data_IF_805260441608
#
_entry.id   IF_805260441608
#
_cell.length_a   1.000
_cell.length_b   1.000
_cell.length_c   1.000
_cell.angle_alpha   90.00
_cell.angle_beta   90.00
_cell.angle_gamma   90.00
#
_symmetry.space_group_name_H-M   'P 1'
#
loop_
_entity.id
_entity.type
_entity.pdbx_description
1 polymer ?
#
# COMPACT_ATOMS: atom_id res chain seq x y z
N UNK A 1 -13.16 15.19 -12.44
CA UNK A 1 -13.53 13.52 -12.75
C UNK A 1 -14.09 13.06 -13.27
N UNK A 2 -14.18 11.91 -13.90
CA UNK A 2 -15.08 10.96 -14.14
C UNK A 2 -15.87 10.39 -13.58
N UNK A 3 -17.41 9.94 -13.60
CA UNK A 3 -18.35 9.10 -12.71
C UNK A 3 -17.60 8.05 -12.28
N UNK A 4 -17.66 7.55 -11.04
CA UNK A 4 -17.07 6.26 -10.42
C UNK A 4 -18.25 5.11 -10.78
N UNK A 5 -17.74 3.85 -11.03
CA UNK A 5 -18.84 2.76 -11.78
C UNK A 5 -20.30 2.55 -11.06
N UNK A 6 -20.01 3.01 -9.61
CA UNK A 6 -21.29 2.78 -9.19
C UNK A 6 -22.33 3.51 -9.15
N UNK A 7 -21.58 4.91 -9.61
CA UNK A 7 -22.71 6.59 -10.02
C UNK A 7 -23.32 6.02 -11.39
N UNK A 8 -22.20 5.63 -12.34
CA UNK A 8 -23.26 4.84 -13.89
C UNK A 8 -23.78 3.80 -14.06
N UNK A 9 -23.07 2.97 -13.26
CA UNK A 9 -23.67 1.26 -13.53
C UNK A 9 -24.78 1.13 -12.27
N UNK A 10 -24.97 1.98 -11.36
CA UNK A 10 -25.12 1.19 -9.79
C UNK A 10 -24.51 0.46 -8.64
N UNK A 11 -24.96 0.87 -7.61
CA UNK A 11 -24.38 0.09 -6.59
C UNK A 11 -23.20 -1.33 -6.68
N UNK A 12 -24.98 -2.68 -6.97
CA UNK A 12 -24.83 -4.01 -7.43
C UNK A 12 -23.67 -4.03 -8.85
N UNK A 13 -23.68 -3.58 -9.54
CA UNK A 13 -22.67 -4.00 -10.76
C UNK A 13 -20.64 -2.73 -10.05
N UNK A 14 -21.27 -1.86 -9.05
CA UNK A 14 -19.86 -1.26 -8.77
C UNK A 14 -19.02 -2.25 -7.91
N UNK A 15 -19.75 -3.36 -6.74
CA UNK A 15 -18.97 -4.08 -5.82
C UNK A 15 -18.94 -5.01 -6.69
N UNK A 16 -19.48 -5.85 -7.70
CA UNK A 16 -18.96 -7.30 -8.90
C UNK A 16 -17.97 -6.75 -9.57
N UNK A 17 -18.01 -5.58 -10.01
CA UNK A 17 -16.75 -5.39 -10.15
C UNK A 17 -15.36 -5.05 -9.62
N UNK A 18 -15.19 -4.61 -8.76
CA UNK A 18 -14.73 -4.79 -7.69
C UNK A 18 -13.43 -6.53 -7.21
N UNK A 19 -15.01 -7.09 -7.24
CA UNK A 19 -14.79 -7.98 -6.81
C UNK A 19 -14.26 -9.24 -8.12
N UNK A 20 -14.74 -9.11 -9.30
CA UNK A 20 -14.03 -9.51 -10.80
C UNK A 20 -12.60 -9.46 -10.81
N UNK A 21 -12.39 -7.68 -10.42
CA UNK A 21 -10.88 -7.56 -11.00
C UNK A 21 -10.17 -8.06 -9.70
N UNK A 22 -10.57 -8.58 -8.45
CA UNK A 22 -9.26 -8.98 -7.37
C UNK A 22 -9.76 -10.01 -7.55
N UNK A 23 -10.35 -10.94 -8.14
CA UNK A 23 -10.64 -12.88 -8.26
C UNK A 23 -9.52 -12.13 -9.85
N UNK A 24 -10.09 -11.61 -11.03
CA UNK A 24 -9.33 -11.59 -12.18
C UNK A 24 -7.49 -11.30 -12.04
N UNK A 25 -7.20 -10.72 -10.70
CA UNK A 25 -5.76 -10.68 -10.37
C UNK A 25 -5.11 -11.86 -9.81
N UNK A 26 -5.73 -12.71 -9.01
CA UNK A 26 -5.64 -14.23 -8.59
C UNK A 26 -5.46 -15.13 -9.92
N UNK A 27 -6.55 -15.24 -10.38
CA UNK A 27 -6.30 -15.89 -11.62
C UNK A 27 -5.61 -15.88 -12.86
N UNK A 28 -5.04 -14.38 -12.89
CA UNK A 28 -3.60 -14.26 -13.36
C UNK A 28 -2.31 -14.85 -12.88
N UNK A 29 -2.39 -14.38 -11.59
CA UNK A 29 -1.35 -14.68 -10.92
C UNK A 29 -1.11 -16.36 -10.83
N UNK A 30 -1.90 -17.30 -10.89
CA UNK A 30 -1.82 -18.41 -10.71
C UNK A 30 -1.45 -19.21 -12.04
N UNK A 31 -1.46 -17.94 -13.19
CA UNK A 31 -0.88 -19.05 -14.15
C UNK A 31 0.33 -19.32 -14.46
N UNK A 32 0.69 -18.87 -13.37
CA UNK A 32 2.86 -18.40 -12.98
C UNK A 32 2.46 -19.97 -12.66
N UNK A 33 1.61 -20.94 -12.38
CA UNK A 33 2.37 -22.65 -11.91
C UNK A 33 1.68 -23.56 -13.24
N UNK A 34 1.29 -22.72 -14.46
CA UNK A 34 1.36 -23.57 -15.29
C UNK A 34 2.72 -22.95 -16.41
N UNK A 35 3.18 -22.28 -16.45
CA UNK A 35 4.25 -21.61 -16.93
C UNK A 35 5.89 -22.17 -16.33
N UNK A 36 5.61 -22.12 -14.83
CA UNK A 36 6.64 -23.03 -14.31
C UNK A 36 6.43 -24.48 -13.00
N UNK A 37 5.83 -25.24 -13.48
CA UNK A 37 5.21 -26.10 -12.42
C UNK A 37 6.21 -27.06 -10.99
N UNK A 38 7.05 -26.81 -11.75
CA UNK A 38 8.45 -27.37 -10.54
C UNK A 38 9.08 -26.44 -9.81
N UNK A 39 8.81 -24.98 -10.47
CA UNK A 39 8.96 -23.58 -9.38
C UNK A 39 8.69 -23.62 -8.11
N UNK A 40 9.22 -24.20 -6.31
CA UNK A 40 8.49 -23.88 -5.54
C UNK A 40 8.06 -22.92 -4.76
N UNK A 41 8.71 -21.43 -5.32
CA UNK A 41 9.02 -20.27 -5.37
C UNK A 41 7.39 -19.57 -5.96
N UNK A 42 6.88 -19.88 -6.53
CA UNK A 42 5.39 -19.47 -7.47
C UNK A 42 4.76 -19.69 -5.88
N UNK A 43 4.46 -20.65 -4.94
CA UNK A 43 3.15 -21.09 -4.01
C UNK A 43 3.74 -20.12 -2.63
N UNK A 44 4.88 -20.20 -2.83
CA UNK A 44 5.39 -19.34 -1.62
C UNK A 44 5.11 -17.22 -2.05
N UNK A 45 4.89 -17.14 -3.06
CA UNK A 45 5.16 -15.91 -4.11
C UNK A 45 3.23 -15.58 -3.58
N UNK A 46 2.54 -16.54 -3.91
CA UNK A 46 1.39 -16.88 -4.37
C UNK A 46 0.58 -16.76 -2.79
N UNK A 47 1.00 -17.09 -1.47
CA UNK A 47 0.85 -16.93 -0.19
C UNK A 47 0.91 -16.15 0.58
N UNK A 48 2.11 -14.70 -0.29
CA UNK A 48 2.50 -13.82 0.48
C UNK A 48 1.33 -12.60 -0.32
N UNK A 49 1.02 -13.01 -1.84
CA UNK A 49 0.16 -12.08 -2.64
C UNK A 49 -1.27 -12.06 -1.76
N UNK A 50 -1.74 -13.33 -1.77
CA UNK A 50 -3.37 -13.58 -0.92
C UNK A 50 -3.16 -12.87 0.39
N UNK A 51 -2.43 -13.18 1.23
CA UNK A 51 -2.31 -12.87 2.58
C UNK A 51 -2.40 -11.02 2.47
N UNK A 52 -1.41 -10.27 1.59
CA UNK A 52 -1.30 -9.08 2.23
C UNK A 52 -2.41 -8.61 1.18
N UNK A 53 -2.81 -9.03 0.59
CA UNK A 53 -4.15 -7.99 -0.16
C UNK A 53 -5.21 -8.78 0.48
N UNK A 54 -5.50 -9.74 1.52
CA UNK A 54 -6.32 -10.00 2.46
C UNK A 54 -7.09 -9.25 3.48
N UNK A 55 -7.52 -10.51 4.59
CA UNK A 55 -8.11 -9.73 5.77
C UNK A 55 -6.66 -9.27 6.73
N UNK A 56 -5.85 -9.62 6.56
CA UNK A 56 -4.58 -9.43 7.65
C UNK A 56 -3.58 -8.53 6.33
N UNK A 57 -3.75 -7.22 5.34
CA UNK A 57 -3.72 -6.39 4.87
C UNK A 57 -4.44 -5.88 4.30
N UNK A 58 -4.49 -5.41 3.23
CA UNK A 58 -5.37 -4.40 2.40
C UNK A 58 -6.85 -4.16 3.09
N UNK A 59 -7.22 -5.82 2.21
CA UNK A 59 -9.20 -5.36 3.33
C UNK A 59 -9.01 -4.75 4.52
N UNK A 60 -7.95 -5.84 5.09
CA UNK A 60 -8.38 -5.55 6.91
C UNK A 60 -8.53 -3.68 6.84
N UNK A 61 -7.19 -3.35 6.85
CA UNK A 61 -6.76 -1.84 6.56
C UNK A 61 -8.09 -0.96 5.79
N UNK A 62 -8.33 -1.10 4.33
CA UNK A 62 -9.28 -0.52 4.37
C UNK A 62 -10.74 -0.49 5.17
N UNK A 63 -11.11 -1.96 5.55
CA UNK A 63 -12.27 -2.35 6.49
C UNK A 63 -12.21 -1.57 7.74
N UNK A 64 -11.23 -1.26 8.54
CA UNK A 64 -10.89 0.01 9.13
C UNK A 64 -10.89 1.00 9.31
N UNK A 65 -10.45 1.30 8.21
CA UNK A 65 -10.47 2.92 7.74
C UNK A 65 -12.02 3.49 7.53
N UNK A 66 -12.96 2.63 6.33
CA UNK A 66 -14.29 2.94 6.26
C UNK A 66 -15.07 2.96 7.46
N UNK A 67 -14.80 1.73 8.31
CA UNK A 67 -15.41 1.61 9.73
C UNK A 67 -15.21 2.94 10.89
N UNK A 68 -14.04 3.40 10.38
CA UNK A 68 -14.01 4.58 11.84
C UNK A 68 -13.59 6.11 10.94
N UNK A 69 -14.55 6.19 9.66
CA UNK A 69 -14.86 7.25 9.07
C UNK A 69 -15.54 8.16 10.27
N UNK A 70 -15.14 9.36 9.96
CA UNK A 70 -15.63 10.80 10.72
C UNK A 70 -15.25 10.87 12.34
N UNK A 71 -14.31 9.18 12.63
CA UNK A 71 -14.54 9.34 14.11
C UNK A 71 -13.38 9.83 14.48
N UNK A 72 -12.73 10.46 15.61
CA UNK A 72 -11.41 10.49 16.18
C UNK A 72 -10.84 9.01 16.79
N UNK A 73 -9.57 9.06 15.78
CA UNK A 73 -8.54 7.77 15.43
C UNK A 73 -7.24 8.57 16.26
N UNK A 74 -6.84 7.47 17.34
CA UNK A 74 -5.81 7.53 18.04
C UNK A 74 -4.65 6.81 17.07
N UNK A 75 -3.21 7.57 17.65
CA UNK A 75 -2.08 7.38 16.33
C UNK A 75 -1.76 5.39 16.52
N UNK A 76 -1.97 4.90 16.99
CA UNK A 76 -2.07 3.33 17.07
C UNK A 76 -3.00 2.95 15.77
N UNK A 77 -4.05 3.20 16.19
CA UNK A 77 -5.43 3.04 14.63
C UNK A 77 -5.07 3.94 12.98
N UNK A 78 -4.40 4.67 12.95
CA UNK A 78 -4.16 5.18 12.02
C UNK A 78 -2.78 4.53 11.19
N UNK A 79 -1.75 4.40 12.39
CA UNK A 79 -0.44 3.57 11.94
C UNK A 79 -1.40 2.13 11.44
N UNK A 80 -1.88 1.69 12.12
CA UNK A 80 -2.83 0.54 11.52
C UNK A 80 -3.32 0.52 10.44
N UNK A 81 -4.20 1.23 10.03
CA UNK A 81 -4.55 1.68 8.70
C UNK A 81 -3.81 2.09 7.42
N UNK A 82 -2.30 2.88 7.90
CA UNK A 82 -1.20 3.38 6.47
C UNK A 82 -0.86 1.85 6.59
N UNK A 83 0.03 0.77 7.82
CA UNK A 83 0.21 -0.23 7.38
C UNK A 83 -0.27 -1.09 6.42
N UNK A 84 -1.58 -1.73 6.77
CA UNK A 84 -2.32 -2.42 6.53
C UNK A 84 -3.32 -2.16 4.67
N UNK A 85 -3.69 -1.07 4.92
CA UNK A 85 -4.12 -0.20 3.50
C UNK A 85 -3.54 -0.03 2.14
N UNK A 86 -2.22 0.89 2.64
CA UNK A 86 -1.26 0.96 1.68
C UNK A 86 0.22 0.29 2.02
N UNK A 87 0.30 0.23 3.06
CA UNK A 87 2.03 -0.86 2.62
C UNK A 87 1.88 -2.27 2.13
N UNK A 88 0.92 -2.92 3.08
CA UNK A 88 0.45 -4.73 2.67
C UNK A 88 0.92 -4.36 0.83
N UNK A 89 0.29 -4.08 0.35
CA UNK A 89 0.60 -3.98 -1.56
C UNK A 89 2.11 -3.68 -1.83
N UNK A 90 2.78 -2.72 -1.07
CA UNK A 90 3.65 -2.52 -1.38
C UNK A 90 5.05 -3.42 -0.53
N UNK A 91 4.73 -3.55 0.12
CA UNK A 91 5.64 -5.29 0.56
C UNK A 91 5.40 -6.29 0.08
N UNK A 92 4.34 -6.65 -0.54
CA UNK A 92 3.76 -7.89 -1.55
C UNK A 92 4.56 -7.89 -2.49
N UNK A 93 4.68 -6.41 -3.46
CA UNK A 93 5.17 -6.33 -4.42
C UNK A 93 6.48 -6.56 -4.36
N UNK A 94 7.43 -5.75 -3.84
CA UNK A 94 8.64 -6.22 -2.83
C UNK A 94 9.08 -7.90 -2.79
N UNK A 95 8.34 -8.19 -2.05
CA UNK A 95 8.38 -9.72 -1.34
C UNK A 95 8.53 -10.92 -2.28
N UNK A 96 7.25 -10.69 -3.39
CA UNK A 96 6.99 -11.65 -4.11
C UNK A 96 8.17 -11.37 -5.01
N UNK A 97 8.25 -9.81 -5.79
CA UNK A 97 9.46 -10.08 -6.48
C UNK A 97 11.08 -10.89 -6.18
N UNK A 98 10.89 -10.40 -4.84
CA UNK A 98 12.48 -11.06 -4.17
C UNK A 98 11.67 -12.70 -3.94
N UNK A 99 10.82 -13.84 -3.66
CA UNK A 99 10.86 -14.97 -3.48
C UNK A 99 11.05 -15.29 -5.00
N UNK A 100 10.46 -14.73 -5.99
CA UNK A 100 10.82 -15.42 -7.27
C UNK A 100 12.45 -15.17 -7.72
N UNK A 101 13.00 -14.31 -7.16
CA UNK A 101 14.88 -14.17 -7.62
C UNK A 101 15.47 -15.42 -7.06
N UNK A 102 14.63 -15.83 -6.13
CA UNK A 102 15.22 -17.01 -5.30
C UNK A 102 16.17 -16.33 -3.97
N UNK A 103 15.80 -14.91 -3.41
CA UNK A 103 15.71 -14.41 -1.96
C UNK A 103 15.76 -15.30 -0.65
N UNK A 104 16.26 -15.38 0.00
CA UNK A 104 16.75 -16.20 1.21
C UNK A 104 15.18 -15.27 2.39
N UNK A 105 14.94 -15.78 3.28
CA UNK A 105 13.69 -15.60 4.34
C UNK A 105 14.38 -14.27 4.83
N UNK A 106 15.59 -14.21 5.31
CA UNK A 106 16.36 -12.51 6.03
C UNK A 106 16.24 -11.49 4.74
N UNK A 107 16.22 -11.65 3.65
CA UNK A 107 16.26 -10.87 2.60
C UNK A 107 14.98 -10.75 2.04
N UNK A 108 13.93 -11.94 2.51
CA UNK A 108 12.64 -11.37 1.74
C UNK A 108 11.84 -10.71 3.21
N UNK A 109 12.25 -10.73 4.29
CA UNK A 109 12.09 -9.76 5.79
C UNK A 109 12.29 -8.68 5.64
N UNK A 110 13.86 -8.09 4.91
CA UNK A 110 14.05 -6.88 4.46
C UNK A 110 13.58 -6.17 3.60
N UNK A 111 12.82 -6.80 2.85
CA UNK A 111 12.14 -6.41 1.42
C UNK A 111 11.10 -6.12 1.92
N UNK A 112 10.32 -6.94 2.76
CA UNK A 112 9.08 -6.10 3.90
C UNK A 112 9.45 -4.96 4.23
N UNK A 113 10.01 -4.88 5.63
CA UNK A 113 10.70 -3.61 6.55
C UNK A 113 10.40 -2.72 5.11
N UNK A 114 11.34 -2.54 3.99
CA UNK A 114 11.51 -1.49 2.78
C UNK A 114 10.19 -0.96 2.44
N UNK A 115 9.38 -2.34 1.79
CA UNK A 115 8.07 -1.83 1.90
C UNK A 115 7.16 -1.37 2.46
N UNK A 116 7.04 -1.36 3.78
CA UNK A 116 6.65 -0.89 5.09
C UNK A 116 6.90 0.86 5.35
N UNK A 117 7.87 0.91 4.81
CA UNK A 117 8.11 2.08 5.20
C UNK A 117 8.37 2.78 3.81
N UNK A 118 8.26 2.35 2.40
CA UNK A 118 7.95 3.17 1.51
C UNK A 118 6.12 3.27 1.62
N UNK A 119 5.30 2.54 1.88
CA UNK A 119 4.54 2.51 1.98
C UNK A 119 4.09 3.80 2.81
N UNK A 120 4.29 3.59 4.00
CA UNK A 120 4.15 4.74 4.87
C UNK A 120 4.86 5.90 4.64
N UNK A 121 5.76 6.38 4.06
CA UNK A 121 6.49 7.66 3.55
C UNK A 121 5.31 8.14 2.70
N UNK A 122 5.10 7.12 1.66
CA UNK A 122 4.05 7.30 0.75
C UNK A 122 2.91 8.18 1.01
N UNK A 123 2.25 7.37 2.09
CA UNK A 123 0.64 7.48 2.87
C UNK A 123 1.26 9.51 3.40
N UNK A 124 2.04 9.11 4.07
CA UNK A 124 2.30 10.78 5.05
C UNK A 124 2.57 11.81 3.84
N UNK A 125 3.12 11.19 2.33
CA UNK A 125 3.42 11.94 1.53
C UNK A 125 1.93 12.88 0.84
N UNK A 126 0.97 11.88 0.71
CA UNK A 126 -0.26 12.09 0.16
C UNK A 126 -1.15 12.76 1.60
N UNK A 127 -0.53 12.57 2.49
CA UNK A 127 -1.72 13.75 3.62
C UNK A 127 -1.11 15.20 3.30
N UNK A 128 0.01 14.97 3.24
CA UNK A 128 1.02 16.34 3.54
C UNK A 128 0.55 16.88 1.94
N UNK A 129 0.29 16.46 0.71
CA UNK A 129 0.28 16.78 -0.57
C UNK A 129 -1.51 17.51 -1.03
N UNK A 130 -2.31 16.73 0.20
CA UNK A 130 -4.06 16.72 0.14
C UNK A 130 -3.89 18.29 1.05
N UNK A 131 -3.20 18.65 1.61
CA UNK A 131 -2.95 20.12 1.98
C UNK A 131 -1.97 21.35 1.44
N UNK A 132 -1.45 20.83 0.86
CA UNK A 132 -0.46 21.78 0.12
C UNK A 132 -0.61 21.89 -1.36
N UNK A 133 -0.73 20.85 -1.63
CA UNK A 133 -0.98 20.72 -3.65
C UNK A 133 -1.93 21.85 -3.91
N UNK A 134 -1.91 21.57 -5.33
CA UNK A 134 -3.39 22.08 -6.24
C UNK A 134 -4.38 20.89 -6.48
N UNK A 135 -5.66 21.47 -6.95
CA UNK A 135 -6.63 20.18 -7.77
C UNK A 135 -5.70 20.21 -9.33
N UNK A 136 -5.27 20.87 -9.95
CA UNK A 136 -4.54 20.99 -11.23
C UNK A 136 -3.07 19.81 -10.96
N UNK A 137 -2.90 19.60 -10.10
CA UNK A 137 -1.31 19.40 -9.92
C UNK A 137 -1.72 17.89 -9.57
N UNK A 138 -2.78 17.53 -8.57
CA UNK A 138 -3.08 16.39 -8.25
C UNK A 138 -3.83 15.61 -8.78
N UNK A 139 -4.44 16.15 -9.77
CA UNK A 139 -5.78 15.42 -10.71
C UNK A 139 -6.29 14.87 -9.62
N UNK A 140 -7.08 15.01 -8.54
CA UNK A 140 -7.93 14.79 -7.19
C UNK A 140 -8.51 16.17 -6.95
N UNK A 141 -9.42 16.14 -6.33
CA UNK A 141 -10.35 17.22 -5.41
C UNK A 141 -8.90 17.14 -4.29
N UNK A 142 -8.64 18.71 -3.16
CA UNK A 142 -8.19 18.77 -2.25
C UNK A 142 -8.72 18.42 -1.19
N UNK A 143 -8.18 18.96 -0.08
CA UNK A 143 -8.79 19.05 1.59
C UNK A 143 -9.84 17.45 1.58
N UNK A 144 -9.77 17.30 0.44
CA UNK A 144 -10.68 15.45 0.81
C UNK A 144 -10.53 15.10 2.33
N UNK A 145 -10.01 14.98 2.94
CA UNK A 145 -9.40 14.40 4.36
C UNK A 145 -10.01 15.18 5.14
N UNK A 146 -9.91 16.60 5.53
CA UNK A 146 -10.69 17.84 6.22
C UNK A 146 -12.22 17.79 5.80
N UNK A 147 -12.68 17.41 4.57
CA UNK A 147 -14.18 17.50 4.24
C UNK A 147 -14.83 16.08 4.49
N UNK A 148 -13.77 15.14 5.05
CA UNK A 148 -14.44 13.80 5.47
C UNK A 148 -13.91 13.43 6.99
N UNK A 149 -13.48 14.75 7.55
CA UNK A 149 -13.64 14.78 9.02
C UNK A 149 -12.26 13.51 9.33
N UNK A 150 -11.40 13.30 8.54
CA UNK A 150 -10.17 12.50 8.65
C UNK A 150 -9.34 13.25 9.76
N UNK A 151 -9.04 12.07 10.08
CA UNK A 151 -7.25 12.05 11.12
C UNK A 151 -6.18 12.06 10.21
N UNK A 152 -5.49 12.78 10.49
CA UNK A 152 -4.63 12.32 9.26
C UNK A 152 -2.88 12.56 9.60
N UNK A 153 -1.65 11.97 9.62
CA UNK A 153 -0.37 11.97 9.79
C UNK A 153 -0.07 13.75 10.42
N UNK A 154 -0.63 14.57 9.61
CA UNK A 154 -1.06 15.99 9.13
C UNK A 154 -0.98 16.66 10.39
N UNK A 155 -2.38 16.45 10.80
CA UNK A 155 -3.38 16.33 11.93
C UNK A 155 -2.40 16.16 13.36
N UNK A 156 -1.66 14.84 13.00
CA UNK A 156 -1.27 14.90 14.23
C UNK A 156 -0.15 14.81 14.59
N UNK A 157 1.10 15.45 13.46
CA UNK A 157 2.67 15.46 14.28
C UNK A 157 2.63 16.98 13.53
N UNK A 158 1.72 17.82 12.64
CA UNK A 158 1.60 19.29 12.26
C UNK A 158 2.43 18.87 10.86
N UNK A 159 2.36 19.85 9.67
CA UNK A 159 3.51 19.66 8.02
C UNK A 159 4.66 19.36 8.12
N UNK A 160 4.90 20.26 9.27
CA UNK A 160 7.01 20.07 9.37
C UNK A 160 7.28 19.17 9.70
N UNK A 161 6.45 18.47 10.74
CA UNK A 161 6.87 16.94 11.56
C UNK A 161 6.49 16.28 10.65
N UNK A 162 5.29 16.27 9.84
CA UNK A 162 5.21 15.15 8.64
C UNK A 162 6.30 14.75 7.36
N UNK A 163 6.86 16.31 6.90
CA UNK A 163 7.90 16.57 6.31
C UNK A 163 8.79 16.02 6.54
N UNK A 164 9.41 15.94 8.16
CA UNK A 164 10.60 15.13 8.54
C UNK A 164 10.70 13.77 8.95
N UNK A 165 9.62 13.47 8.70
CA UNK A 165 9.54 12.25 8.88
C UNK A 165 9.19 11.26 8.10
N UNK A 166 8.45 11.77 6.72
CA UNK A 166 8.98 10.97 5.42
C UNK A 166 10.28 11.36 4.63
N UNK A 167 11.35 12.07 5.08
CA UNK A 167 12.58 12.31 4.67
C UNK A 167 13.44 10.79 5.63
N UNK A 168 12.91 11.10 6.96
CA UNK A 168 14.11 10.23 8.00
C UNK A 168 13.30 8.49 7.25
N UNK A 169 12.27 8.44 7.26
CA UNK A 169 12.20 7.15 6.75
C UNK A 169 11.80 6.96 5.61
N UNK A 170 12.40 7.72 4.68
CA UNK A 170 12.84 7.69 3.24
C UNK A 170 13.72 6.67 3.05
N UNK A 171 15.06 7.71 4.00
CA UNK A 171 16.51 7.67 4.50
C UNK A 171 16.84 6.26 4.77
N UNK A 172 16.19 5.82 5.81
CA UNK A 172 15.90 4.54 6.93
C UNK A 172 15.33 3.08 5.38
N UNK A 173 14.64 3.26 4.75
CA UNK A 173 14.10 2.27 3.73
C UNK A 173 15.43 2.22 2.68
N UNK A 174 16.38 3.56 2.58
CA UNK A 174 17.30 3.61 1.31
C UNK A 174 18.77 3.00 2.08
N UNK A 175 19.08 3.09 3.32
CA UNK A 175 19.98 2.30 4.01
C UNK A 175 19.70 1.28 4.09
N UNK A 176 18.43 0.39 4.21
CA UNK A 176 17.76 -1.27 3.97
C UNK A 176 18.31 -1.54 3.13
N UNK A 177 18.10 -1.14 1.97
CA UNK A 177 18.10 -1.38 0.22
C UNK A 177 19.89 -1.70 -0.41
N UNK A 178 20.52 -0.24 0.62
CA UNK A 178 22.07 -0.42 0.67
C UNK A 178 22.38 -1.49 1.17
N UNK A 179 21.77 -2.11 2.39
CA UNK A 179 22.40 -3.74 2.74
C UNK A 179 22.58 -4.53 1.54
N UNK A 180 21.66 -4.53 0.64
CA UNK A 180 21.74 -6.15 -0.36
C UNK A 180 23.12 -5.52 -1.35
N UNK A 181 23.86 -7.08 -1.29
CA UNK A 181 24.91 -6.54 -2.04
C UNK A 181 24.71 -6.54 -4.07
N UNK A 182 23.44 -6.71 -4.56
CA UNK A 182 22.86 -6.11 -5.26
C UNK A 182 22.59 -4.73 -5.45
N UNK A 183 23.27 -3.91 -6.13
CA UNK A 183 22.54 -2.58 -6.55
C UNK A 183 21.81 -2.02 -7.53
N UNK A 184 20.40 -1.70 -6.98
CA UNK A 184 19.58 -1.55 -7.73
C UNK A 184 18.93 0.20 -8.00
N UNK A 185 19.83 0.68 -8.54
CA UNK A 185 19.28 1.52 -9.28
C UNK A 185 17.68 2.16 -9.45
N UNK A 186 16.82 1.72 -10.03
CA UNK A 186 15.61 1.57 -10.25
C UNK A 186 14.46 1.64 -8.74
N UNK A 187 15.29 0.92 -8.10
CA UNK A 187 14.69 0.73 -6.47
C UNK A 187 15.17 1.82 -5.46
N UNK A 188 15.93 2.81 -5.96
CA UNK A 188 16.47 4.12 -5.64
C UNK A 188 15.82 5.42 -6.25
#
# INVERSE_FOLDING_TARGET
GKKTTHAVYGEALGILSGDALLNYAYETASTAFSLEPANPAIGKAMALLTRKTGMYGMLGGQSVDVTNEGKLMGRQMLDYIYENKTSALIEASLMVGAVLAGATEEENAQMEQIGSKVGLAFQIRDDILDVTSTEEELGKPIHSDEKNQKQTYVTLRGLEGAAKDVERISEEALELLDTFPQKNEFLR
#
